data_IF_593549391264
#
_entry.id   IF_593549391264
#
_cell.length_a   1.000
_cell.length_b   1.000
_cell.length_c   1.000
_cell.angle_alpha   90.00
_cell.angle_beta   90.00
_cell.angle_gamma   90.00
#
_symmetry.space_group_name_H-M   'P 1'
#
loop_
_entity.id
_entity.type
_entity.pdbx_description
1 polymer ?
#
# COMPACT_ATOMS: atom_id res chain seq x y z
N UNK A 1 -15.41 -2.84 -7.85
CA UNK A 1 -14.19 -2.02 -8.04
C UNK A 1 -12.94 -2.69 -7.56
N UNK A 2 -11.89 -3.41 -8.83
CA UNK A 2 -10.92 -3.70 -8.40
C UNK A 2 -10.35 -2.63 -7.55
N UNK A 3 -9.29 -2.91 -6.69
CA UNK A 3 -8.51 -2.70 -6.03
C UNK A 3 -6.71 -2.98 -6.57
N UNK A 4 -6.35 -2.05 -6.85
CA UNK A 4 -4.89 -1.97 -7.21
C UNK A 4 -3.76 -1.41 -6.17
N UNK A 5 -2.73 -1.95 -6.29
CA UNK A 5 -1.39 -1.33 -5.55
C UNK A 5 -0.60 -0.85 -6.73
N UNK A 6 -0.80 0.63 -6.06
CA UNK A 6 0.90 1.02 -7.03
C UNK A 6 1.85 1.17 -6.36
N UNK A 7 2.64 0.60 -6.82
CA UNK A 7 3.79 1.15 -6.67
C UNK A 7 5.08 2.33 -7.30
N UNK A 8 5.49 2.78 -6.83
CA UNK A 8 6.31 4.51 -7.84
C UNK A 8 7.93 4.51 -7.18
N UNK A 9 8.12 4.32 -7.98
CA UNK A 9 9.94 4.87 -7.94
C UNK A 9 9.74 6.31 -7.49
N UNK A 10 10.30 6.93 -6.86
CA UNK A 10 10.97 8.54 -6.99
C UNK A 10 11.86 8.95 -7.31
N UNK A 11 11.80 10.06 -7.75
CA UNK A 11 13.15 10.60 -8.50
C UNK A 11 14.40 11.11 -7.47
N UNK A 12 15.66 10.76 -7.50
CA UNK A 12 16.24 11.04 -6.55
C UNK A 12 16.69 11.88 -5.98
N UNK A 13 16.23 13.02 -6.27
CA UNK A 13 16.19 14.60 -5.61
C UNK A 13 14.80 14.66 -4.99
N UNK A 14 13.65 13.63 -5.13
CA UNK A 14 12.49 13.65 -5.02
C UNK A 14 12.11 14.60 -3.50
N UNK A 15 12.66 14.10 -2.27
CA UNK A 15 13.02 14.89 -0.92
C UNK A 15 12.98 16.24 -0.73
N UNK A 16 14.04 17.07 -1.69
CA UNK A 16 14.09 18.48 -1.67
C UNK A 16 12.98 18.88 -2.96
N UNK A 17 12.66 18.18 -3.93
CA UNK A 17 11.49 19.00 -4.48
C UNK A 17 9.99 18.97 -4.27
N UNK A 18 9.82 17.70 -3.44
CA UNK A 18 8.52 17.48 -3.57
C UNK A 18 7.47 18.55 -2.60
N UNK A 19 8.14 19.37 -1.89
CA UNK A 19 7.78 20.61 -0.74
C UNK A 19 6.68 21.36 -1.33
N UNK A 20 6.92 22.39 -2.71
CA UNK A 20 5.95 23.02 -3.29
C UNK A 20 5.04 22.55 -4.08
N UNK A 21 4.80 20.99 -4.66
CA UNK A 21 4.14 20.20 -5.17
C UNK A 21 3.04 19.77 -3.89
N UNK A 22 3.68 19.45 -3.02
CA UNK A 22 2.70 18.38 -1.65
C UNK A 22 1.41 19.07 -1.29
N UNK A 23 1.24 20.11 -1.00
CA UNK A 23 -0.25 20.48 -0.69
C UNK A 23 -1.13 20.56 -1.77
N UNK A 24 -0.85 19.97 -2.94
CA UNK A 24 -2.00 20.13 -4.19
C UNK A 24 -2.29 18.40 -4.46
N UNK A 25 -1.07 17.66 -4.20
CA UNK A 25 -0.70 15.88 -4.02
C UNK A 25 -1.62 15.95 -3.11
N UNK A 26 -1.50 16.35 -2.11
CA UNK A 26 -2.57 16.13 -0.74
C UNK A 26 -3.71 16.33 -0.68
N UNK A 27 -4.03 17.11 -1.02
CA UNK A 27 -5.58 18.03 -1.54
C UNK A 27 -6.54 16.70 -2.68
N UNK A 28 -5.15 16.50 -3.47
CA UNK A 28 -5.93 15.46 -4.85
C UNK A 28 -6.21 13.91 -4.06
N UNK A 29 -5.45 13.74 -3.37
CA UNK A 29 -5.42 12.25 -3.16
C UNK A 29 -6.35 12.23 -2.01
N UNK A 30 -6.79 13.47 -1.32
CA UNK A 30 -7.59 13.24 -0.13
C UNK A 30 -8.97 13.26 -0.75
N UNK A 31 -9.58 14.12 -1.97
CA UNK A 31 -10.51 14.09 -2.45
C UNK A 31 -10.76 12.39 -3.50
N UNK A 32 -9.40 11.94 -4.03
CA UNK A 32 -9.93 10.95 -3.91
C UNK A 32 -10.40 9.51 -3.12
N UNK A 33 -9.85 9.77 -2.25
CA UNK A 33 -9.69 9.46 -1.06
C UNK A 33 -11.86 9.32 -0.27
N UNK A 34 -11.89 10.41 -0.44
CA UNK A 34 -13.47 10.86 -0.17
C UNK A 34 -14.29 9.91 -0.97
N UNK A 35 -13.67 10.36 -2.39
CA UNK A 35 -14.79 9.76 -2.98
C UNK A 35 -14.92 8.23 -3.46
N UNK A 36 -13.69 7.23 -2.35
CA UNK A 36 -13.64 5.81 -1.92
C UNK A 36 -12.55 5.26 -3.08
N UNK A 37 -12.21 6.48 -3.41
CA UNK A 37 -11.11 5.87 -4.74
C UNK A 37 -9.77 5.63 -4.76
N UNK A 38 -9.41 6.10 -3.48
CA UNK A 38 -8.24 5.66 -2.83
C UNK A 38 -8.57 5.30 -1.92
N UNK A 39 -7.65 3.97 -1.18
CA UNK A 39 -7.37 3.63 -0.03
C UNK A 39 -6.66 3.49 1.43
N UNK A 40 -5.44 3.48 0.79
CA UNK A 40 -4.85 3.79 1.72
C UNK A 40 -3.44 4.51 0.24
N UNK A 41 -2.32 5.34 0.83
CA UNK A 41 -1.27 5.67 0.63
C UNK A 41 0.04 6.47 1.38
N UNK A 42 1.14 6.51 0.48
CA UNK A 42 1.95 7.21 1.51
C UNK A 42 3.90 6.98 0.66
N UNK A 43 4.62 7.61 1.10
CA UNK A 43 6.10 7.55 0.81
C UNK A 43 6.66 6.02 1.68
N UNK A 44 7.73 5.93 1.15
CA UNK A 44 8.60 4.82 2.19
C UNK A 44 9.47 5.83 2.95
N UNK A 45 10.13 5.63 3.86
CA UNK A 45 10.78 6.89 4.66
C UNK A 45 11.82 7.48 4.49
N UNK A 46 12.75 6.95 3.35
CA UNK A 46 13.68 6.97 2.51
C UNK A 46 13.35 8.50 1.47
N UNK A 47 12.16 8.06 1.12
CA UNK A 47 11.75 8.77 -0.01
C UNK A 47 12.05 8.61 -1.48
N UNK A 48 12.59 6.75 -1.85
CA UNK A 48 12.78 6.26 -3.07
C UNK A 48 11.64 5.56 -3.53
N UNK A 49 10.75 5.47 -2.72
CA UNK A 49 9.21 4.83 -3.55
C UNK A 49 8.05 5.50 -2.70
N UNK A 50 7.47 5.33 -2.88
CA UNK A 50 5.88 5.38 -2.65
C UNK A 50 4.94 4.16 -3.04
N UNK A 51 3.96 3.90 -2.36
CA UNK A 51 2.48 2.93 -2.19
C UNK A 51 1.26 3.60 -2.22
N UNK A 52 0.24 3.53 -3.40
CA UNK A 52 -0.68 3.89 -3.48
C UNK A 52 -1.62 2.84 -4.04
N UNK A 53 -2.57 2.73 -3.05
CA UNK A 53 -3.73 1.61 -3.45
C UNK A 53 -5.33 2.39 -3.87
N UNK A 54 -5.69 2.39 -4.96
CA UNK A 54 -6.17 2.68 -5.96
C UNK A 54 -7.71 1.34 -5.81
N UNK A 55 -8.75 2.75 -5.66
CA UNK A 55 -9.95 1.81 -6.15
C UNK A 55 -10.48 1.94 -7.28
N UNK A 56 -10.80 1.54 -8.00
CA UNK A 56 -11.08 2.10 -10.05
C UNK A 56 -12.24 1.03 -10.71
N UNK A 57 -12.82 1.35 -11.83
CA UNK A 57 -13.25 0.88 -12.23
C UNK A 57 -12.80 -0.28 -13.05
N UNK A 58 -11.44 0.14 -13.97
CA UNK A 58 -10.55 -0.80 -14.38
C UNK A 58 -9.20 -0.45 -14.85
N UNK A 59 -8.54 -0.82 -15.38
CA UNK A 59 -6.94 -0.26 -15.92
C UNK A 59 -6.57 0.86 -16.59
N UNK A 60 -7.65 1.29 -17.17
CA UNK A 60 -7.52 2.46 -18.03
C UNK A 60 -7.96 3.99 -17.19
N UNK A 61 -8.98 3.26 -16.33
CA UNK A 61 -9.38 4.49 -15.18
C UNK A 61 -8.00 4.55 -14.11
N UNK A 62 -7.60 3.44 -13.94
CA UNK A 62 -6.11 3.61 -13.22
C UNK A 62 -5.35 4.43 -14.10
N UNK A 63 -5.06 3.89 -14.91
CA UNK A 63 -3.77 4.93 -16.00
C UNK A 63 -4.27 6.46 -15.84
N UNK A 64 -5.53 6.94 -16.10
CA UNK A 64 -5.57 8.08 -15.96
C UNK A 64 -5.11 8.97 -14.62
N UNK A 65 -5.59 8.04 -13.40
CA UNK A 65 -5.38 8.63 -11.89
C UNK A 65 -3.79 8.66 -12.14
N UNK A 66 -3.24 7.82 -12.50
CA UNK A 66 -1.44 7.87 -12.29
C UNK A 66 -1.26 8.73 -13.08
N UNK A 67 -1.63 9.19 -14.57
CA UNK A 67 -1.24 10.32 -15.07
C UNK A 67 -1.49 11.48 -14.53
N UNK A 68 -2.26 12.12 -13.80
CA UNK A 68 -3.15 12.88 -13.09
C UNK A 68 -2.77 13.26 -12.20
N UNK A 69 -2.04 12.32 -11.05
CA UNK A 69 -1.27 12.54 -10.33
C UNK A 69 -0.11 13.72 -10.12
N UNK A 70 -0.36 14.52 -9.11
CA UNK A 70 0.54 15.68 -8.91
C UNK A 70 1.98 15.61 -8.93
N UNK A 71 2.57 14.81 -8.48
CA UNK A 71 3.77 14.25 -8.54
C UNK A 71 3.90 13.66 -9.99
N UNK A 72 3.59 13.01 -10.33
CA UNK A 72 3.44 12.23 -11.41
C UNK A 72 3.73 13.25 -12.83
N UNK A 73 2.98 14.14 -12.87
CA UNK A 73 3.36 15.31 -13.19
C UNK A 73 4.27 16.52 -12.99
N UNK A 74 4.99 16.29 -12.41
CA UNK A 74 5.79 17.15 -11.02
C UNK A 74 7.19 15.99 -12.00
N UNK A 75 7.06 15.09 -12.82
CA UNK A 75 8.25 14.56 -12.53
C UNK A 75 8.86 13.82 -11.61
N UNK A 76 8.08 13.50 -10.20
CA UNK A 76 8.82 13.53 -8.62
C UNK A 76 8.77 11.65 -8.84
N UNK A 77 7.53 11.14 -9.62
CA UNK A 77 7.31 10.26 -9.65
C UNK A 77 7.89 9.63 -10.97
N UNK A 78 9.36 8.86 -11.48
CA UNK A 78 9.74 8.34 -12.56
C UNK A 78 9.67 7.13 -13.03
N UNK A 79 8.97 6.31 -12.88
CA UNK A 79 8.65 4.97 -12.83
C UNK A 79 6.99 5.05 -12.08
N UNK A 80 6.33 3.43 -12.43
CA UNK A 80 5.53 2.97 -11.32
C UNK A 80 5.15 1.46 -12.35
N UNK A 81 4.28 0.67 -11.14
CA UNK A 81 3.86 -0.84 -11.54
C UNK A 81 2.87 -0.99 -10.57
N UNK A 82 1.86 -1.50 -11.80
CA UNK A 82 0.52 -1.89 -10.90
C UNK A 82 0.13 -3.77 -10.91
N UNK A 83 -0.89 -3.56 -9.67
CA UNK A 83 -0.88 -5.08 -9.25
C UNK A 83 -2.03 -4.83 -9.12
N UNK A 84 -3.39 -5.48 -9.49
CA UNK A 84 -4.15 -5.97 -9.10
C UNK A 84 -4.69 -7.15 -8.28
N UNK A 85 -5.52 -6.83 -7.25
CA UNK A 85 -5.59 -7.70 -6.31
C UNK A 85 -6.64 -8.80 -6.85
N UNK A 86 -6.95 -9.67 -6.70
CA UNK A 86 -7.55 -10.94 -7.09
C UNK A 86 -8.30 -10.79 -5.32
N UNK A 87 -8.05 -10.87 -4.51
CA UNK A 87 -8.63 -10.84 -3.25
C UNK A 87 -8.10 -10.04 -1.91
N UNK A 88 -9.23 -9.25 -1.51
CA UNK A 88 -8.83 -7.68 -1.18
C UNK A 88 -9.26 -7.61 0.05
N UNK A 89 -8.27 -7.68 1.35
CA UNK A 89 -8.81 -7.18 2.41
C UNK A 89 -9.18 -6.02 3.02
N UNK A 90 -10.34 -5.27 3.53
CA UNK A 90 -10.52 -3.26 3.57
C UNK A 90 -10.17 -3.48 4.88
N UNK A 91 -9.28 -1.99 4.38
CA UNK A 91 -8.93 -1.64 5.97
C UNK A 91 -9.67 -1.42 6.78
N UNK A 92 -9.66 -1.88 8.23
CA UNK A 92 -10.52 -1.77 9.15
C UNK A 92 -11.02 -0.55 9.18
N UNK A 93 -9.92 0.37 9.32
CA UNK A 93 -10.31 2.25 9.47
C UNK A 93 -9.92 2.96 8.89
N UNK A 94 -9.87 4.02 8.68
CA UNK A 94 -9.21 5.44 7.42
C UNK A 94 -8.54 5.80 8.72
N UNK A 95 -7.29 5.95 7.96
CA UNK A 95 -6.53 6.66 8.94
C UNK A 95 -6.71 8.76 8.55
N UNK A 96 -6.53 8.96 9.87
CA UNK A 96 -6.75 10.66 9.61
C UNK A 96 -5.20 10.81 8.56
N UNK A 97 -5.81 11.75 7.53
CA UNK A 97 -4.73 12.46 6.44
C UNK A 97 -3.72 12.80 7.26
N UNK A 98 -2.15 12.35 6.72
CA UNK A 98 -1.23 13.51 7.18
C UNK A 98 -0.25 13.13 8.73
N UNK A 99 -1.56 12.12 9.13
CA UNK A 99 -0.73 11.27 10.45
C UNK A 99 0.66 10.67 10.36
N UNK A 100 1.28 10.27 9.21
CA UNK A 100 2.14 9.63 9.03
C UNK A 100 2.29 8.41 9.87
N UNK A 101 1.48 7.04 9.65
CA UNK A 101 1.70 6.00 10.43
C UNK A 101 2.64 5.19 10.01
N UNK A 102 3.62 4.71 10.86
CA UNK A 102 4.68 4.02 10.84
C UNK A 102 4.54 2.80 10.60
N UNK A 103 3.97 2.00 9.08
CA UNK A 103 3.78 0.48 9.11
C UNK A 103 4.75 0.05 8.95
N UNK A 104 4.43 -1.67 8.59
CA UNK A 104 5.39 -1.99 7.67
C UNK A 104 4.70 -3.36 6.56
N UNK A 105 5.37 -2.89 5.42
CA UNK A 105 4.42 -3.33 3.79
C UNK A 105 5.68 -4.98 4.28
N UNK A 106 4.68 -6.18 4.09
CA UNK A 106 5.16 -7.40 3.75
C UNK A 106 4.53 -7.96 2.71
N UNK A 107 5.60 -8.88 1.96
CA UNK A 107 5.01 -9.03 0.96
C UNK A 107 5.44 -10.22 0.91
N UNK A 108 4.93 -11.75 0.58
CA UNK A 108 5.35 -13.57 -0.08
C UNK A 108 4.53 -13.98 -0.44
N UNK A 109 5.18 -15.43 -0.34
CA UNK A 109 4.34 -16.46 -1.06
C UNK A 109 3.24 -16.88 -0.12
N UNK A 110 2.00 -17.34 -0.10
CA UNK A 110 1.01 -18.11 0.83
C UNK A 110 2.11 -19.75 0.39
N UNK A 111 1.72 -20.55 1.78
CA UNK A 111 1.94 -21.91 1.41
C UNK A 111 0.77 -22.41 1.50
N UNK A 112 -0.29 -21.58 1.54
CA UNK A 112 -1.87 -22.04 1.61
C UNK A 112 -2.74 -20.41 1.62
N UNK A 113 -3.28 -20.29 0.33
CA UNK A 113 -3.66 -19.36 0.10
C UNK A 113 -5.40 -18.67 0.95
N UNK A 114 -5.97 -20.18 1.05
CA UNK A 114 -7.27 -20.05 2.02
C UNK A 114 -6.70 -19.55 3.36
N UNK A 115 -5.97 -20.32 4.00
CA UNK A 115 -5.69 -20.31 5.35
C UNK A 115 -4.34 -18.97 5.54
N UNK A 116 -3.61 -18.43 4.52
CA UNK A 116 -2.97 -16.89 4.59
C UNK A 116 -4.18 -15.68 4.42
N UNK A 117 -5.12 -16.10 3.45
CA UNK A 117 -6.52 -15.16 3.53
C UNK A 117 -7.32 -14.74 5.18
N UNK A 118 -7.88 -16.09 5.28
CA UNK A 118 -8.01 -16.53 6.81
C UNK A 118 -7.17 -15.49 8.01
N UNK A 119 -6.21 -15.82 7.99
CA UNK A 119 -5.13 -15.19 8.99
C UNK A 119 -5.24 -13.64 8.92
N UNK A 120 -5.47 -13.28 7.28
CA UNK A 120 -5.22 -11.44 7.33
C UNK A 120 -6.55 -10.79 7.99
N UNK A 121 -7.51 -11.93 7.20
CA UNK A 121 -8.63 -11.34 8.26
C UNK A 121 -8.84 -11.38 9.60
N UNK A 122 -8.44 -12.26 10.21
CA UNK A 122 -8.31 -12.42 11.69
C UNK A 122 -7.55 -11.05 12.38
N UNK A 123 -6.13 -10.94 11.86
CA UNK A 123 -4.87 -10.09 12.15
C UNK A 123 -5.79 -8.45 11.72
N UNK A 124 -6.91 -8.17 11.13
CA UNK A 124 -7.14 -6.96 10.63
C UNK A 124 -8.22 -6.94 11.72
N UNK A 125 -9.17 -7.90 11.77
CA UNK A 125 -9.92 -7.76 13.54
C UNK A 125 -9.23 -7.49 14.78
N UNK A 126 -7.92 -8.03 14.76
CA UNK A 126 -7.13 -8.03 15.94
C UNK A 126 -6.62 -6.15 15.98
N UNK A 127 -6.93 -5.59 14.47
CA UNK A 127 -5.94 -3.84 14.81
C UNK A 127 -4.34 -4.36 14.63
N UNK A 128 -4.25 -5.17 14.02
CA UNK A 128 -2.62 -5.76 13.72
C UNK A 128 -2.09 -5.77 12.20
N UNK A 129 -3.38 -6.03 11.45
CA UNK A 129 -2.87 -5.64 10.01
C UNK A 129 -4.03 -4.41 9.85
N UNK A 130 -3.34 -3.51 8.50
CA UNK A 130 -4.88 -2.82 8.48
C UNK A 130 -5.91 -3.36 6.98
N UNK A 131 -4.85 -3.26 6.58
CA UNK A 131 -5.25 -3.71 4.73
C UNK A 131 -4.37 -4.95 4.02
N UNK A 132 -4.78 -5.74 3.43
CA UNK A 132 -3.80 -6.64 2.45
C UNK A 132 -4.87 -7.39 1.42
N UNK A 133 -4.09 -8.02 0.79
CA UNK A 133 -4.22 -9.28 -0.26
C UNK A 133 -3.56 -9.94 -0.73
N UNK A 134 -4.15 -10.66 -2.06
CA UNK A 134 -3.70 -11.62 -2.74
C UNK A 134 -3.24 -10.98 -4.30
N UNK A 135 -2.62 -11.33 -5.09
CA UNK A 135 -2.41 -10.65 -7.16
C UNK A 135 -2.67 -11.59 -7.20
N UNK A 136 -2.93 -11.48 -8.58
CA UNK A 136 -3.20 -13.05 -9.76
C UNK A 136 -1.82 -13.49 -9.16
N UNK A 137 -0.35 -13.06 -9.22
CA UNK A 137 0.35 -13.99 -9.72
C UNK A 137 0.46 -14.81 -7.92
N UNK A 138 -0.68 -14.92 -7.56
CA UNK A 138 -0.39 -15.80 -5.98
C UNK A 138 0.55 -14.98 -4.76
N UNK A 139 1.04 -13.97 -5.16
CA UNK A 139 1.96 -13.27 -3.73
C UNK A 139 0.69 -12.44 -3.37
N UNK A 140 0.88 -12.27 -1.88
CA UNK A 140 0.14 -11.39 -0.81
C UNK A 140 1.06 -10.09 -0.34
N UNK A 141 0.29 -9.55 -0.22
CA UNK A 141 0.73 -8.41 0.33
C UNK A 141 -0.20 -7.71 1.58
N UNK A 142 0.46 -7.52 2.94
CA UNK A 142 0.02 -6.89 4.23
C UNK A 142 0.32 -5.56 4.43
N UNK A 143 -0.33 -4.70 5.39
CA UNK A 143 0.37 -3.75 5.70
C UNK A 143 -0.22 -3.69 7.78
N UNK A 144 0.87 -4.30 7.89
CA UNK A 144 1.08 -4.62 9.51
C UNK A 144 1.49 -3.48 10.07
N UNK A 145 0.39 -3.13 10.87
CA UNK A 145 0.35 -2.12 12.09
C UNK A 145 1.54 -1.84 13.01
N UNK A 146 2.72 -2.76 12.47
CA UNK A 146 4.32 -2.63 13.73
C UNK A 146 4.97 -1.54 12.73
N UNK A 147 6.15 -0.95 13.43
CA UNK A 147 7.35 -0.28 12.52
C UNK A 147 8.15 -0.62 12.68
N UNK A 148 8.23 -2.18 13.44
CA UNK A 148 9.14 -2.91 13.47
C UNK A 148 9.56 -4.58 12.19
N UNK A 149 10.21 -4.32 11.45
CA UNK A 149 10.22 -5.55 10.00
C UNK A 149 10.36 -6.65 10.66
N UNK A 150 11.02 -6.67 11.42
CA UNK A 150 10.78 -8.49 12.19
C UNK A 150 9.77 -9.12 13.30
N UNK A 151 9.42 -8.07 13.71
CA UNK A 151 7.87 -8.24 14.07
C UNK A 151 6.36 -8.32 13.48
N UNK A 152 6.62 -7.73 12.41
CA UNK A 152 5.45 -7.44 11.46
C UNK A 152 5.90 -9.31 10.31
N UNK A 153 7.00 -9.73 10.03
CA UNK A 153 7.29 -10.65 9.81
C UNK A 153 6.75 -11.87 10.88
N UNK A 154 7.29 -11.86 12.06
CA UNK A 154 7.08 -12.69 13.02
C UNK A 154 5.10 -13.06 12.98
N UNK A 155 4.46 -11.84 12.59
CA UNK A 155 3.03 -11.74 13.28
C UNK A 155 2.38 -12.12 11.97
N UNK A 156 2.60 -12.41 11.26
CA UNK A 156 2.40 -13.15 9.67
C UNK A 156 2.69 -14.85 9.66
N UNK A 157 3.96 -15.10 10.11
CA UNK A 157 4.29 -16.48 10.20
C UNK A 157 3.43 -16.68 11.17
N UNK A 158 3.15 -16.58 12.49
CA UNK A 158 2.67 -16.75 13.63
C UNK A 158 0.82 -16.93 13.15
N UNK A 159 0.46 -16.14 12.52
CA UNK A 159 -0.65 -16.48 11.47
C UNK A 159 -1.23 -17.67 10.95
N UNK A 160 -0.37 -18.04 10.59
CA UNK A 160 0.29 -19.40 9.51
C UNK A 160 -0.42 -19.12 8.00
N UNK A 161 -0.19 -19.74 7.32
CA UNK A 161 -0.40 -19.95 5.68
C UNK A 161 0.63 -19.22 4.72
N UNK A 162 1.69 -18.82 5.59
CA UNK A 162 3.11 -18.04 4.53
C UNK A 162 4.08 -18.48 4.63
N UNK A 163 4.48 -18.56 3.29
CA UNK A 163 5.96 -19.83 3.64
C UNK A 163 6.73 -18.07 4.41
N UNK A 164 7.43 -18.87 5.25
CA UNK A 164 8.14 -17.75 5.98
C UNK A 164 9.47 -17.51 5.63
N UNK A 165 10.35 -18.26 4.77
CA UNK A 165 11.25 -18.08 3.83
C UNK A 165 11.26 -16.98 2.57
N UNK A 166 9.85 -16.11 2.61
CA UNK A 166 9.31 -16.07 0.96
C UNK A 166 9.06 -14.37 1.43
N UNK A 167 8.69 -14.45 3.07
CA UNK A 167 8.52 -13.07 3.13
C UNK A 167 9.61 -12.04 3.35
N UNK A 168 8.87 -10.87 2.69
CA UNK A 168 9.73 -9.73 2.96
C UNK A 168 9.16 -8.23 3.24
N UNK A 169 9.79 -7.41 3.91
CA UNK A 169 9.42 -6.44 4.74
C UNK A 169 10.27 -5.15 4.37
N UNK A 170 9.17 -4.32 4.43
CA UNK A 170 9.62 -2.81 4.20
C UNK A 170 8.85 -1.61 4.92
N UNK A 171 9.51 -0.71 5.22
CA UNK A 171 9.12 0.26 6.06
C UNK A 171 8.09 1.20 5.20
N UNK A 172 7.31 2.06 5.59
CA UNK A 172 6.06 2.75 5.04
C UNK A 172 5.75 3.49 6.29
N UNK A 173 5.39 4.80 5.48
CA UNK A 173 4.62 6.06 6.14
C UNK A 173 3.46 5.97 5.54
N UNK A 174 2.72 5.56 5.99
CA UNK A 174 0.78 5.38 6.02
C UNK A 174 0.67 6.88 5.98
N UNK A 175 0.16 7.50 5.06
CA UNK A 175 0.35 9.38 4.99
C UNK A 175 -2.00 9.45 4.77
N UNK A 176 -2.33 8.41 3.92
CA UNK A 176 -3.47 8.58 3.87
C UNK A 176 -4.34 6.92 4.20
#
# INVERSE_FOLDING_TARGET
>A
MPVYHVHFTCAADYNARRLPYRPAHLTQLTTLRDEGRVVAGGPEPDGSAAHIFYRVADRADLDRLVADNEFQRAGLFVAHAARAFDDFVEPIERLPPDAGWKVTLVEGMPTDRAGASAALTRLRTKKLVNLGGFFADSRGLAVVRLSDAAAALATLETAGGWDAARLTAGSWSQTL
#
